data_IF_036039018424
#
_entry.id   IF_036039018424
#
_cell.length_a   1.000
_cell.length_b   1.000
_cell.length_c   1.000
_cell.angle_alpha   90.00
_cell.angle_beta   90.00
_cell.angle_gamma   90.00
#
_symmetry.space_group_name_H-M   'P 1'
#
loop_
_entity.id
_entity.type
_entity.pdbx_description
1 polymer ?
#
# COMPACT_ATOMS: atom_id res chain seq x y z
N UNK A 1 -27.85 -16.17 0.81
CA UNK A 1 -27.33 -15.03 -0.09
C UNK A 1 -27.68 -15.53 -1.17
N UNK A 2 -27.92 -14.77 -2.05
CA UNK A 2 -28.84 -14.86 -3.48
C UNK A 2 -27.50 -15.20 -4.51
N UNK A 3 -27.85 -16.55 -5.63
CA UNK A 3 -26.91 -16.39 -6.81
C UNK A 3 -26.54 -15.46 -7.36
N UNK A 4 -27.47 -14.54 -7.84
CA UNK A 4 -27.14 -12.70 -7.78
C UNK A 4 -26.06 -11.73 -7.15
N UNK A 5 -26.19 -12.18 -5.92
CA UNK A 5 -24.96 -11.73 -5.55
C UNK A 5 -23.74 -11.91 -5.67
N UNK A 6 -23.42 -13.51 -5.50
CA UNK A 6 -22.57 -14.09 -5.92
C UNK A 6 -22.01 -13.99 -6.83
N UNK A 7 -22.45 -13.93 -7.91
CA UNK A 7 -22.14 -13.40 -9.41
C UNK A 7 -21.64 -11.62 -9.54
N UNK A 8 -22.76 -11.21 -9.49
CA UNK A 8 -21.62 -9.31 -8.94
C UNK A 8 -20.34 -9.48 -8.23
N UNK A 9 -20.51 -10.29 -7.25
CA UNK A 9 -19.33 -9.84 -6.42
C UNK A 9 -18.04 -10.77 -7.06
N UNK A 10 -18.45 -11.65 -8.09
CA UNK A 10 -17.24 -11.86 -9.04
C UNK A 10 -16.73 -10.96 -10.00
N UNK A 11 -17.36 -9.71 -10.21
CA UNK A 11 -17.20 -8.82 -11.35
C UNK A 11 -16.82 -7.93 -10.51
N UNK A 12 -16.54 -7.47 -9.02
CA UNK A 12 -16.47 -6.45 -8.37
C UNK A 12 -15.49 -6.07 -8.46
N UNK A 13 -14.95 -4.52 -9.16
CA UNK A 13 -13.54 -3.91 -8.90
C UNK A 13 -12.65 -4.05 -7.37
N UNK A 14 -11.70 -5.04 -7.06
CA UNK A 14 -11.37 -4.38 -5.69
C UNK A 14 -10.05 -3.90 -5.56
N UNK A 15 -9.96 -2.90 -4.91
CA UNK A 15 -8.73 -2.28 -4.86
C UNK A 15 -8.25 -3.00 -3.12
N UNK A 16 -6.74 -3.82 -3.66
CA UNK A 16 -5.91 -4.03 -2.26
C UNK A 16 -5.59 -2.95 -1.43
N UNK A 17 -5.70 -2.88 -0.38
CA UNK A 17 -4.86 -1.49 0.22
C UNK A 17 -4.01 -2.05 1.68
N UNK A 18 -3.01 -1.61 1.59
CA UNK A 18 -1.93 -1.86 2.46
C UNK A 18 -1.60 -0.99 3.26
N UNK A 19 -1.25 -0.89 4.34
CA UNK A 19 -1.16 -0.13 5.95
C UNK A 19 0.00 -0.16 6.46
N UNK A 20 1.00 0.69 6.12
CA UNK A 20 1.86 0.62 6.85
C UNK A 20 2.34 1.38 8.10
N UNK A 21 2.68 0.83 9.69
CA UNK A 21 3.48 2.01 10.48
C UNK A 21 4.81 2.33 10.40
N UNK A 22 5.51 1.40 10.89
CA UNK A 22 7.07 1.93 10.43
C UNK A 22 7.58 1.61 9.84
N UNK A 23 8.15 2.11 9.23
CA UNK A 23 9.11 1.65 8.02
C UNK A 23 10.69 2.18 8.31
N UNK A 24 11.72 1.13 8.65
CA UNK A 24 13.00 1.12 9.80
C UNK A 24 14.36 0.16 8.98
N UNK A 25 14.85 0.60 8.87
CA UNK A 25 16.29 -0.29 9.35
C UNK A 25 16.88 -0.61 10.41
N UNK A 26 16.90 -1.93 10.81
CA UNK A 26 17.57 -2.25 11.93
C UNK A 26 17.47 -1.42 13.08
N UNK A 27 18.92 -0.67 12.40
CA UNK A 27 19.84 0.35 13.34
C UNK A 27 18.86 2.14 13.65
N UNK A 28 17.98 2.04 12.90
CA UNK A 28 16.84 3.38 13.24
C UNK A 28 15.60 2.62 14.58
N UNK A 29 15.26 0.77 14.36
CA UNK A 29 14.56 0.39 15.25
C UNK A 29 15.56 0.61 16.78
N UNK A 30 16.41 0.09 16.78
CA UNK A 30 17.52 -0.67 17.78
C UNK A 30 17.52 1.18 18.40
N UNK A 31 18.00 2.43 17.18
CA UNK A 31 18.39 3.86 17.92
C UNK A 31 16.93 4.29 19.27
N UNK A 32 15.52 3.70 18.20
CA UNK A 32 14.53 4.35 18.97
C UNK A 32 13.74 3.10 20.22
N UNK A 33 14.33 2.29 20.66
CA UNK A 33 14.42 1.61 21.77
C UNK A 33 12.67 0.74 21.36
N UNK A 34 12.76 1.01 20.28
CA UNK A 34 10.79 0.08 20.08
C UNK A 34 11.47 -1.49 19.88
N UNK A 35 10.48 -1.76 20.71
CA UNK A 35 10.41 -3.73 21.35
C UNK A 35 10.08 -4.26 21.24
N UNK A 36 8.15 -3.58 20.22
CA UNK A 36 7.22 -4.17 19.73
C UNK A 36 7.73 -3.90 18.19
N UNK A 37 7.68 -5.10 17.25
CA UNK A 37 8.33 -5.22 16.08
C UNK A 37 6.92 -5.90 15.09
N UNK A 38 5.87 -5.52 16.07
CA UNK A 38 4.49 -6.08 15.20
C UNK A 38 3.76 -5.19 14.02
N UNK A 39 4.02 -4.22 14.12
CA UNK A 39 4.08 -2.40 13.90
C UNK A 39 5.07 -1.69 12.91
N UNK A 40 6.14 -3.18 12.87
CA UNK A 40 7.44 -2.16 12.20
C UNK A 40 8.16 -3.87 11.04
N UNK A 41 7.86 -2.61 9.40
CA UNK A 41 8.66 -3.30 8.82
C UNK A 41 9.70 -2.79 8.39
N UNK A 42 11.09 -3.72 7.89
CA UNK A 42 12.23 -3.55 7.72
C UNK A 42 12.30 -2.69 6.38
N UNK A 43 12.82 -1.44 6.03
CA UNK A 43 12.90 -0.76 4.95
C UNK A 43 13.24 -1.72 3.76
N UNK A 44 14.34 -2.61 3.41
CA UNK A 44 15.19 -3.75 2.41
C UNK A 44 13.80 -4.39 1.93
N UNK A 45 13.10 -5.15 2.83
CA UNK A 45 11.30 -5.83 2.91
C UNK A 45 10.64 -5.11 2.24
N UNK A 46 10.14 -3.46 2.47
CA UNK A 46 9.35 -2.83 2.09
C UNK A 46 9.38 -2.72 0.62
N UNK A 47 10.85 -2.00 0.28
CA UNK A 47 11.20 -2.01 -0.98
C UNK A 47 11.34 -3.22 -2.66
N UNK A 48 11.28 -4.03 -1.32
CA UNK A 48 11.84 -6.03 -2.76
C UNK A 48 10.17 -5.60 -2.45
N UNK A 49 9.15 -5.78 -1.82
CA UNK A 49 7.67 -5.48 -2.12
C UNK A 49 6.66 -4.57 -2.66
N UNK A 50 7.17 -3.45 -2.65
CA UNK A 50 7.32 -2.60 -3.80
C UNK A 50 7.79 -3.02 -4.86
N UNK A 51 9.24 -3.02 -5.20
CA UNK A 51 9.85 -3.72 -6.56
C UNK A 51 8.59 -4.86 -7.30
N UNK A 52 8.36 -5.76 -6.38
CA UNK A 52 7.69 -7.19 -6.61
C UNK A 52 6.18 -6.69 -7.62
N UNK A 53 5.29 -5.76 -6.83
CA UNK A 53 4.73 -5.16 -7.64
C UNK A 53 4.13 -4.51 -8.69
N UNK A 54 5.40 -3.52 -8.61
CA UNK A 54 6.07 -2.48 -10.21
C UNK A 54 6.12 -3.67 -11.41
N UNK A 55 7.39 -4.62 -10.74
CA UNK A 55 7.46 -5.78 -11.94
C UNK A 55 6.53 -6.67 -12.15
N UNK A 56 5.20 -7.03 -11.41
CA UNK A 56 4.44 -7.48 -12.21
C UNK A 56 2.83 -6.60 -12.91
N UNK A 57 3.11 -5.44 -12.83
CA UNK A 57 2.56 -4.93 -13.58
C UNK A 57 1.73 -3.94 -12.98
N UNK A 58 1.61 -3.67 -11.35
CA UNK A 58 0.54 -3.33 -10.65
C UNK A 58 0.63 -1.75 -10.62
N UNK A 59 -0.26 -0.93 -10.68
CA UNK A 59 -0.56 0.50 -10.53
C UNK A 59 -0.93 0.86 -9.25
N UNK A 60 -0.04 1.44 -8.94
CA UNK A 60 0.30 1.81 -7.18
C UNK A 60 -1.05 3.42 -7.19
N UNK A 61 -1.88 2.94 -6.67
CA UNK A 61 -3.35 4.51 -6.21
C UNK A 61 -3.16 5.36 -5.81
N UNK A 62 -3.19 6.56 -5.70
CA UNK A 62 -3.35 7.38 -4.57
C UNK A 62 -5.41 7.14 -3.91
N UNK A 63 -5.57 7.55 -2.92
CA UNK A 63 -6.88 7.65 -2.41
C UNK A 63 -7.62 8.71 -3.38
N UNK A 64 -6.71 9.48 -3.80
CA UNK A 64 -7.92 10.52 -4.47
C UNK A 64 -8.26 9.63 -6.10
N UNK A 65 -6.89 8.70 -6.62
CA UNK A 65 -7.40 7.82 -7.78
C UNK A 65 -8.74 7.17 -7.32
N UNK A 66 -8.97 6.16 -6.30
CA UNK A 66 -9.73 5.28 -6.09
C UNK A 66 -11.10 6.23 -5.30
N UNK A 67 -11.27 7.73 -4.95
CA UNK A 67 -12.43 8.14 -5.14
C UNK A 67 -12.87 8.50 -6.66
N UNK A 68 -11.97 8.90 -7.63
CA UNK A 68 -11.66 9.77 -8.95
C UNK A 68 -12.21 8.17 -9.60
N UNK A 69 -11.82 7.02 -9.64
CA UNK A 69 -12.61 5.94 -10.30
C UNK A 69 -13.65 5.21 -9.56
N UNK A 70 -14.43 5.47 -8.23
CA UNK A 70 -15.25 5.52 -7.51
C UNK A 70 -16.96 6.37 -8.39
N UNK A 71 -16.02 7.48 -8.79
CA UNK A 71 -16.90 8.45 -9.61
C UNK A 71 -16.82 8.16 -10.86
N UNK A 72 -16.21 7.25 -11.80
CA UNK A 72 -16.35 7.22 -13.13
C UNK A 72 -15.51 8.10 -13.97
N UNK A 73 -14.60 8.67 -12.76
CA UNK A 73 -13.67 9.95 -13.63
C UNK A 73 -12.54 9.63 -14.02
N UNK A 74 -12.52 7.87 -13.62
CA UNK A 74 -10.61 7.33 -13.80
C UNK A 74 -10.96 5.74 -14.36
N UNK A 75 -10.47 5.51 -15.05
CA UNK A 75 -10.80 4.13 -15.21
C UNK A 75 -10.03 3.14 -14.29
N UNK A 76 -10.89 2.15 -14.27
CA UNK A 76 -10.00 1.08 -12.89
C UNK A 76 -8.93 0.47 -13.70
N UNK A 77 -7.39 0.74 -13.54
CA UNK A 77 -6.22 -0.80 -13.44
C UNK A 77 -6.82 -1.57 -13.74
N UNK A 78 -5.99 -2.91 -14.37
CA UNK A 78 -6.11 -4.38 -14.50
C UNK A 78 -5.45 -4.93 -13.07
N UNK A 79 -4.85 -4.32 -12.56
CA UNK A 79 -4.13 -4.58 -11.42
C UNK A 79 -3.84 -3.06 -10.73
N UNK A 80 -3.91 -3.05 -9.25
CA UNK A 80 -4.37 -1.82 -8.85
C UNK A 80 -4.29 -2.49 -7.27
N UNK A 81 -2.82 -1.61 -6.21
CA UNK A 81 -2.84 -1.58 -5.30
C UNK A 81 -2.90 0.10 -5.00
N UNK A 82 -3.58 -0.49 -3.31
CA UNK A 82 -2.96 1.44 -2.91
C UNK A 82 -2.07 1.04 -1.56
N UNK A 83 -0.97 2.12 -1.21
CA UNK A 83 -0.47 2.15 0.29
C UNK A 83 -1.17 2.91 0.87
N UNK A 84 -1.18 3.09 2.03
CA UNK A 84 -1.14 3.84 2.77
C UNK A 84 0.05 4.06 4.39
N UNK A 85 0.33 5.45 4.67
CA UNK A 85 1.20 5.02 6.09
C UNK A 85 0.32 5.71 7.26
N UNK A 86 0.08 5.24 8.15
CA UNK A 86 -0.43 5.97 9.40
C UNK A 86 0.65 6.83 10.52
N UNK A 87 0.04 7.28 11.67
CA UNK A 87 0.97 7.76 12.86
C UNK A 87 2.00 9.00 12.33
N UNK A 88 1.60 9.75 10.96
CA UNK A 88 1.91 10.65 10.75
C UNK A 88 3.95 10.59 10.69
N UNK A 89 4.62 9.73 10.12
CA UNK A 89 5.59 8.97 9.31
C UNK A 89 6.26 10.37 8.73
N UNK A 90 5.96 11.26 9.37
CA UNK A 90 6.75 12.38 8.45
C UNK A 90 8.49 12.66 8.12
N UNK A 91 8.58 11.62 9.42
CA UNK A 91 10.50 11.28 9.50
C UNK A 91 11.23 10.79 8.26
N UNK A 92 10.58 9.67 7.69
CA UNK A 92 10.70 8.54 6.57
C UNK A 92 10.29 8.94 5.38
N UNK A 93 8.85 9.99 4.77
CA UNK A 93 8.86 10.17 3.63
C UNK A 93 9.86 10.69 2.59
N UNK A 94 10.55 11.51 3.51
CA UNK A 94 12.04 12.26 2.42
C UNK A 94 12.89 11.31 1.77
N UNK A 95 13.88 10.02 2.96
CA UNK A 95 14.70 9.80 2.47
C UNK A 95 14.67 8.64 1.93
N UNK A 96 13.02 7.77 2.22
CA UNK A 96 13.56 6.41 0.92
C UNK A 96 12.43 6.27 0.16
N UNK A 97 11.20 7.46 0.33
CA UNK A 97 10.48 7.50 -0.97
C UNK A 97 11.01 8.26 -2.54
N UNK A 98 12.41 8.80 -2.69
CA UNK A 98 12.68 8.98 -3.95
C UNK A 98 12.86 7.77 -4.79
N UNK A 99 12.46 6.30 -4.50
CA UNK A 99 12.87 5.43 -5.71
C UNK A 99 11.33 4.93 -6.17
N UNK A 100 10.48 5.86 -5.87
CA UNK A 100 9.08 5.81 -7.00
C UNK A 100 9.21 6.99 -7.26
#
# INVERSE_FOLDING_TARGET
>A
MKLIDKIRRMFEKKVQVFLYHHILTKEEQKRQNITDESMCTNVDIFKKQCLSYKNKGYTFLKIEDIYNIQKGNKKFPKKAICITFDDRIYRYRRKYFRIF
#
